data_IF_428379692230
#
_entry.id   IF_428379692230
#
_cell.length_a   1.000
_cell.length_b   1.000
_cell.length_c   1.000
_cell.angle_alpha   90.00
_cell.angle_beta   90.00
_cell.angle_gamma   90.00
#
_symmetry.space_group_name_H-M   'P 1'
#
loop_
_entity.id
_entity.type
_entity.pdbx_description
1 polymer ?
#
# COMPACT_ATOMS: atom_id res chain seq x y z
N UNK A 1 7.33 -13.16 27.94
CA UNK A 1 6.23 -12.04 26.91
C UNK A 1 7.08 -12.03 25.57
N UNK A 2 6.09 -11.92 24.79
CA UNK A 2 6.51 -12.07 23.23
C UNK A 2 6.99 -10.82 22.61
N UNK A 3 8.43 -11.48 21.83
CA UNK A 3 8.93 -10.72 21.14
C UNK A 3 8.11 -10.29 19.91
N UNK A 4 7.31 -9.19 20.02
CA UNK A 4 6.50 -8.50 18.53
C UNK A 4 7.77 -8.18 18.01
N UNK A 5 8.04 -8.75 16.93
CA UNK A 5 8.81 -8.32 15.75
C UNK A 5 8.13 -7.94 14.75
N UNK A 6 7.92 -6.77 15.00
CA UNK A 6 6.91 -4.91 14.80
C UNK A 6 8.08 -4.97 13.52
N UNK A 7 7.94 -5.83 12.32
CA UNK A 7 9.00 -5.75 11.16
C UNK A 7 7.25 -5.00 10.34
N UNK A 8 7.92 -4.27 9.39
CA UNK A 8 6.24 -3.15 8.66
C UNK A 8 6.83 -4.34 7.69
N UNK A 9 5.16 -4.99 7.19
CA UNK A 9 5.38 -5.73 6.57
C UNK A 9 3.81 -5.44 5.36
N UNK A 10 4.22 -5.60 4.13
CA UNK A 10 3.35 -5.21 3.14
C UNK A 10 2.29 -5.93 2.77
N UNK A 11 0.74 -5.43 2.87
CA UNK A 11 -0.42 -6.10 2.74
C UNK A 11 -0.42 -6.90 1.34
N UNK A 12 0.05 -6.06 0.19
CA UNK A 12 -0.03 -6.80 -1.14
C UNK A 12 0.96 -7.89 -1.48
N UNK A 13 2.32 -7.92 -0.93
CA UNK A 13 3.24 -9.23 -1.15
C UNK A 13 3.24 -10.23 0.02
N UNK A 14 2.83 -9.31 1.45
CA UNK A 14 2.81 -10.06 2.75
C UNK A 14 4.65 -10.01 3.27
N UNK A 15 5.29 -9.39 2.60
CA UNK A 15 6.66 -9.29 2.89
C UNK A 15 7.03 -8.50 3.27
N UNK A 16 8.48 -8.78 4.46
CA UNK A 16 8.91 -7.45 5.33
C UNK A 16 9.43 -6.28 4.56
N UNK A 17 8.91 -5.28 4.91
CA UNK A 17 8.79 -3.96 4.26
C UNK A 17 10.84 -3.43 4.59
N UNK A 18 11.79 -3.88 3.87
CA UNK A 18 13.23 -3.56 4.13
C UNK A 18 13.51 -1.97 3.55
N UNK A 19 12.59 -1.57 3.09
CA UNK A 19 12.97 -0.72 1.85
C UNK A 19 12.63 0.58 2.73
N UNK A 20 13.96 1.62 2.22
CA UNK A 20 14.14 2.96 3.31
C UNK A 20 12.76 3.99 3.44
N UNK A 21 11.85 4.07 2.68
CA UNK A 21 10.79 4.68 2.35
C UNK A 21 9.16 3.45 2.11
N UNK A 22 8.39 3.74 2.49
CA UNK A 22 7.22 2.62 2.85
C UNK A 22 6.29 3.73 3.18
N UNK A 23 4.77 3.11 2.46
CA UNK A 23 3.51 3.84 2.46
C UNK A 23 2.65 3.54 3.49
N UNK A 24 1.89 3.95 4.54
CA UNK A 24 0.93 3.84 5.04
C UNK A 24 -0.56 3.85 4.49
N UNK A 25 -1.26 2.93 4.21
CA UNK A 25 -2.54 3.56 3.40
C UNK A 25 -3.50 2.14 4.57
N UNK A 26 -4.71 2.59 4.63
CA UNK A 26 -5.78 1.89 5.08
C UNK A 26 -5.34 1.11 6.14
N UNK A 27 -4.67 1.72 7.05
CA UNK A 27 -4.42 1.79 8.35
C UNK A 27 -3.34 0.56 7.94
N UNK A 28 -2.73 -0.24 6.63
CA UNK A 28 -1.58 -1.05 6.60
C UNK A 28 -0.53 -0.21 5.91
N UNK A 29 0.27 -1.09 5.84
CA UNK A 29 1.89 -0.67 4.95
C UNK A 29 2.14 -1.69 3.94
N UNK A 30 2.53 -0.92 2.97
CA UNK A 30 2.58 -1.02 1.33
C UNK A 30 4.24 -0.59 1.23
N UNK A 31 4.95 -1.35 0.30
CA UNK A 31 5.85 -0.97 -0.50
C UNK A 31 6.21 0.38 -1.59
N UNK A 32 6.65 0.71 -2.24
CA UNK A 32 6.22 1.98 -3.09
C UNK A 32 6.07 1.15 -4.32
N UNK A 33 6.21 0.14 -4.69
CA UNK A 33 5.80 -0.47 -5.85
C UNK A 33 4.68 -1.82 -6.10
N UNK A 34 3.83 -1.74 -4.75
CA UNK A 34 3.04 -2.67 -4.12
C UNK A 34 2.07 -1.72 -4.27
N UNK A 35 1.91 -0.63 -3.76
CA UNK A 35 0.95 0.47 -3.64
C UNK A 35 0.54 0.81 -4.95
N UNK A 36 -0.32 0.36 -5.71
CA UNK A 36 -0.73 0.97 -7.24
C UNK A 36 -1.90 0.49 -7.79
N UNK A 37 -2.46 0.97 -8.32
CA UNK A 37 -3.89 1.34 -8.52
C UNK A 37 -4.21 -0.10 -9.50
N UNK A 38 -5.32 -1.07 -9.44
CA UNK A 38 -5.27 -2.46 -9.61
C UNK A 38 -5.65 -2.53 -11.19
N UNK A 39 -6.41 -1.37 -11.51
CA UNK A 39 -6.94 -1.71 -13.01
C UNK A 39 -5.55 -0.78 -13.41
N UNK A 40 -5.19 0.40 -13.41
CA UNK A 40 -3.74 1.20 -14.43
C UNK A 40 -2.79 1.00 -13.87
N UNK A 41 -2.34 0.04 -13.06
CA UNK A 41 -1.01 0.10 -12.39
C UNK A 41 0.15 1.23 -12.06
N UNK A 42 -0.61 2.83 -12.06
CA UNK A 42 -0.41 3.49 -11.61
C UNK A 42 0.16 3.71 -9.95
N UNK A 43 1.23 3.86 -9.35
CA UNK A 43 2.21 4.00 -8.63
C UNK A 43 1.19 5.09 -7.90
N UNK A 44 0.38 4.51 -6.55
CA UNK A 44 -0.25 5.75 -5.58
C UNK A 44 0.86 6.42 -4.53
N UNK A 45 1.65 5.93 -4.41
CA UNK A 45 2.92 6.53 -3.62
C UNK A 45 3.36 7.99 -3.90
N UNK A 46 3.47 8.36 -5.18
CA UNK A 46 3.63 9.52 -5.84
C UNK A 46 2.56 10.72 -5.84
N UNK A 47 1.53 9.88 -6.07
CA UNK A 47 0.48 11.00 -6.15
C UNK A 47 -0.50 11.46 -5.23
N UNK A 48 0.26 11.23 -3.88
CA UNK A 48 -0.11 11.97 -2.70
C UNK A 48 -1.17 12.20 -1.86
N UNK A 49 -2.31 11.84 -2.77
CA UNK A 49 -3.81 12.03 -0.96
C UNK A 49 -4.83 11.59 -2.08
N UNK A 50 -4.93 10.71 -2.88
CA UNK A 50 -6.35 9.89 -3.18
C UNK A 50 -5.99 8.76 -3.65
N UNK A 51 -5.98 7.87 -2.68
CA UNK A 51 -6.10 6.43 -3.19
C UNK A 51 -7.17 6.12 -2.15
N UNK A 52 -8.00 4.99 -3.37
CA UNK A 52 -9.35 4.46 -2.59
C UNK A 52 -9.23 3.12 -2.66
N UNK A 53 -9.96 2.44 -1.58
CA UNK A 53 -10.30 1.59 -1.35
C UNK A 53 -11.90 0.70 -2.20
N UNK A 54 -11.53 -0.52 -2.67
CA UNK A 54 -13.49 -1.10 -2.76
C UNK A 54 -12.75 -2.58 -3.13
N UNK A 55 -13.67 -3.28 -2.21
CA UNK A 55 -14.17 -4.84 -2.70
C UNK A 55 -12.53 -4.88 -2.38
N UNK A 56 -12.03 -5.03 -1.31
CA UNK A 56 -10.26 -5.27 -1.48
C UNK A 56 -9.17 -4.95 -2.59
N UNK A 57 -9.78 -4.34 -3.49
CA UNK A 57 -8.83 -3.34 -4.48
C UNK A 57 -8.47 -2.19 -4.26
N UNK A 58 -7.18 -2.06 -4.28
CA UNK A 58 -6.91 -0.08 -4.74
C UNK A 58 -6.72 0.59 -5.45
N UNK A 59 -7.65 1.32 -5.61
CA UNK A 59 -8.03 1.90 -6.65
C UNK A 59 -7.19 3.68 -6.88
N UNK A 60 -6.90 4.24 -8.15
CA UNK A 60 -6.97 5.69 -8.61
C UNK A 60 -8.24 6.56 -8.11
N UNK A 61 -7.80 7.73 -7.67
CA UNK A 61 -9.14 8.67 -7.82
C UNK A 61 -9.96 8.50 -8.99
N UNK A 62 -8.90 8.18 -10.52
CA UNK A 62 -9.53 8.37 -12.01
C UNK A 62 -10.51 7.16 -11.84
N UNK A 63 -10.17 5.85 -11.01
CA UNK A 63 -10.60 4.69 -11.47
C UNK A 63 -11.86 4.26 -10.71
N UNK A 64 -11.98 4.99 -9.13
CA UNK A 64 -12.86 5.19 -8.10
C UNK A 64 -14.23 5.54 -8.38
N UNK A 65 -14.14 6.81 -9.37
CA UNK A 65 -15.13 8.33 -9.52
C UNK A 65 -15.59 7.70 -11.01
#
# INVERSE_FOLDING_TARGET
>A
MAKSNNSPQCAACSEIINERFLLKAIDKLWHEDCLKCSCCDCRLGEVGSSLYTKANLILCRRDYL
#
